data_IF_676308152929
#
_entry.id   IF_676308152929
#
_cell.length_a   1.000
_cell.length_b   1.000
_cell.length_c   1.000
_cell.angle_alpha   90.00
_cell.angle_beta   90.00
_cell.angle_gamma   90.00
#
_symmetry.space_group_name_H-M   'P 1'
#
loop_
_entity.id
_entity.type
_entity.pdbx_description
1 polymer ?
#
# COMPACT_ATOMS: atom_id res chain seq x y z
N UNK A 1 -34.70 -17.56 52.14
CA UNK A 1 -33.94 -17.71 53.58
C UNK A 1 -33.77 -19.47 53.17
N UNK A 2 -32.63 -20.27 52.37
CA UNK A 2 -31.89 -21.07 52.78
C UNK A 2 -31.26 -21.08 51.62
N UNK A 3 -29.42 -21.51 51.98
CA UNK A 3 -28.59 -21.85 51.20
C UNK A 3 -28.54 -23.26 50.98
N UNK A 4 -27.47 -22.94 49.64
CA UNK A 4 -27.38 -24.45 49.31
C UNK A 4 -25.53 -23.85 49.00
N UNK A 5 -24.48 -24.67 49.61
CA UNK A 5 -23.31 -24.47 49.85
C UNK A 5 -23.47 -26.03 49.36
N UNK A 6 -21.90 -26.29 48.07
CA UNK A 6 -21.37 -27.53 47.73
C UNK A 6 -21.35 -28.34 48.07
N UNK A 7 -21.33 -29.67 47.09
CA UNK A 7 -20.58 -31.09 46.88
C UNK A 7 -19.97 -31.22 45.94
N UNK A 8 -18.79 -31.66 45.86
CA UNK A 8 -17.92 -32.56 45.41
C UNK A 8 -17.28 -33.37 46.21
N UNK A 9 -16.40 -34.56 45.56
CA UNK A 9 -16.13 -35.04 44.12
C UNK A 9 -16.41 -36.03 43.92
N UNK A 10 -16.42 -36.76 43.29
CA UNK A 10 -15.69 -38.32 43.01
C UNK A 10 -14.99 -38.24 41.65
N UNK A 11 -13.99 -38.65 41.85
CA UNK A 11 -12.57 -39.05 40.87
C UNK A 11 -12.29 -40.62 40.13
N UNK A 12 -11.67 -41.03 39.46
CA UNK A 12 -11.58 -42.16 38.28
C UNK A 12 -12.06 -42.12 37.11
N UNK A 13 -11.31 -42.17 35.95
CA UNK A 13 -10.81 -42.98 35.26
C UNK A 13 -9.86 -42.14 33.79
N UNK A 14 -8.53 -42.74 33.70
CA UNK A 14 -7.98 -41.72 32.92
C UNK A 14 -8.37 -43.21 31.86
N UNK A 15 -8.73 -42.27 30.21
CA UNK A 15 -8.52 -42.81 28.90
C UNK A 15 -7.42 -42.06 28.43
N UNK A 16 -6.05 -43.05 28.15
CA UNK A 16 -5.33 -42.03 26.86
C UNK A 16 -5.96 -42.47 25.72
N UNK A 17 -5.84 -40.92 25.18
CA UNK A 17 -5.32 -41.21 23.37
C UNK A 17 -4.06 -40.33 22.97
N UNK A 18 -3.32 -40.85 21.97
CA UNK A 18 -2.07 -40.49 21.14
C UNK A 18 -2.97 -38.77 20.56
N UNK A 19 -1.74 -37.80 20.50
CA UNK A 19 -2.21 -36.68 19.70
C UNK A 19 -1.26 -37.38 18.27
N UNK A 20 -2.09 -37.00 16.86
CA UNK A 20 -0.86 -36.51 16.33
C UNK A 20 -0.67 -35.40 15.94
N UNK A 21 0.92 -35.23 15.63
CA UNK A 21 1.31 -34.44 15.48
C UNK A 21 1.36 -34.09 14.11
N UNK A 22 0.83 -32.27 14.07
CA UNK A 22 0.56 -31.27 13.23
C UNK A 22 1.60 -30.54 11.86
N UNK A 23 1.49 -31.90 10.80
CA UNK A 23 2.02 -31.79 9.78
C UNK A 23 2.01 -30.00 9.69
N UNK A 24 2.75 -28.95 9.46
CA UNK A 24 2.55 -27.20 9.33
C UNK A 24 3.90 -26.51 9.42
N UNK A 25 4.99 -27.54 9.12
CA UNK A 25 5.97 -27.20 9.22
C UNK A 25 7.42 -27.40 8.14
N UNK A 26 6.73 -26.93 6.99
CA UNK A 26 7.63 -27.22 5.80
C UNK A 26 7.04 -26.46 4.74
N UNK A 27 7.26 -25.36 4.84
CA UNK A 27 6.99 -24.61 3.83
C UNK A 27 7.47 -23.14 3.76
N UNK A 28 8.33 -22.50 4.50
CA UNK A 28 9.09 -20.99 4.45
C UNK A 28 10.65 -21.20 4.59
N UNK A 29 11.14 -21.69 3.47
CA UNK A 29 12.57 -21.96 3.72
C UNK A 29 13.04 -21.02 2.51
N UNK A 30 13.81 -20.16 2.46
CA UNK A 30 14.06 -19.04 1.03
C UNK A 30 13.53 -17.96 0.70
N UNK A 31 13.88 -16.97 1.27
CA UNK A 31 13.91 -15.63 1.31
C UNK A 31 15.32 -14.72 1.74
N UNK A 32 15.98 -14.13 0.58
CA UNK A 32 17.81 -13.98 0.47
C UNK A 32 17.23 -12.81 1.74
N UNK A 33 18.89 -12.27 2.42
CA UNK A 33 18.79 -11.15 3.83
C UNK A 33 19.40 -10.05 2.68
N UNK A 34 19.18 -9.23 3.18
CA UNK A 34 19.64 -7.93 3.20
C UNK A 34 20.36 -6.63 1.53
N UNK A 35 19.77 -5.73 1.30
CA UNK A 35 19.95 -4.78 0.87
C UNK A 35 19.69 -3.15 1.67
N UNK A 36 20.81 -2.68 1.92
CA UNK A 36 20.81 -1.64 2.77
C UNK A 36 20.78 -0.36 1.79
N UNK A 37 19.37 0.42 1.89
CA UNK A 37 19.02 1.50 1.21
C UNK A 37 19.57 2.93 2.31
N UNK A 38 20.80 3.76 1.61
CA UNK A 38 21.21 5.10 2.07
C UNK A 38 20.35 6.03 1.68
N UNK A 39 19.06 6.65 2.42
CA UNK A 39 18.61 7.96 1.96
C UNK A 39 19.77 9.45 2.51
N UNK A 40 19.95 10.03 1.16
CA UNK A 40 20.17 11.20 1.25
C UNK A 40 19.18 12.07 1.00
N UNK A 41 19.19 13.01 2.02
CA UNK A 41 17.87 13.88 1.90
C UNK A 41 18.44 15.18 1.83
N UNK A 42 17.63 16.11 0.62
CA UNK A 42 17.94 17.11 -0.07
C UNK A 42 17.53 18.24 0.96
N UNK A 43 18.13 19.31 1.74
CA UNK A 43 17.82 20.39 2.58
C UNK A 43 17.08 21.18 2.67
N UNK A 44 15.88 21.80 1.54
CA UNK A 44 15.48 22.84 1.66
C UNK A 44 13.93 22.92 1.30
N UNK A 45 12.97 21.75 2.90
CA UNK A 45 11.61 21.91 3.10
C UNK A 45 12.09 21.68 4.42
N UNK A 46 11.77 23.04 5.39
CA UNK A 46 11.79 22.94 7.03
C UNK A 46 9.88 22.13 7.25
N UNK A 47 10.21 21.12 7.27
CA UNK A 47 8.56 20.49 8.37
C UNK A 47 9.40 20.05 9.42
N UNK A 48 8.77 19.59 10.30
CA UNK A 48 8.98 20.37 11.90
C UNK A 48 10.02 18.65 12.07
N UNK A 49 10.82 19.18 12.56
CA UNK A 49 12.05 17.52 12.39
C UNK A 49 11.49 16.60 13.31
N UNK A 50 11.06 15.45 13.15
CA UNK A 50 10.85 13.96 14.02
C UNK A 50 12.43 14.24 14.65
N UNK A 51 12.22 14.38 15.79
CA UNK A 51 13.08 14.07 17.17
C UNK A 51 13.30 11.83 16.73
N UNK A 52 14.54 11.85 15.89
CA UNK A 52 14.96 10.69 15.91
C UNK A 52 14.91 9.76 17.20
N UNK A 53 14.45 8.82 17.27
CA UNK A 53 14.62 7.94 18.24
C UNK A 53 15.91 7.41 18.46
N UNK A 54 16.58 7.39 19.98
CA UNK A 54 18.16 7.37 20.13
C UNK A 54 18.01 5.83 19.78
N UNK A 55 19.27 5.05 19.31
CA UNK A 55 19.85 4.01 18.65
C UNK A 55 20.26 3.10 19.97
N UNK A 56 19.03 2.26 20.61
CA UNK A 56 19.80 1.44 21.73
C UNK A 56 18.68 0.40 21.21
N UNK A 57 19.35 -0.91 21.32
CA UNK A 57 18.88 -2.08 20.72
C UNK A 57 16.86 -2.08 21.74
N UNK A 58 15.66 -1.86 21.04
CA UNK A 58 14.61 -2.24 21.99
C UNK A 58 14.42 -3.63 21.67
N UNK A 59 14.35 -4.10 22.59
CA UNK A 59 14.08 -5.37 22.90
C UNK A 59 12.84 -5.87 21.65
N UNK A 60 12.54 -7.22 21.34
CA UNK A 60 11.68 -7.24 20.26
C UNK A 60 10.23 -7.23 20.67
N UNK A 61 9.45 -6.19 19.90
CA UNK A 61 7.85 -6.47 20.71
C UNK A 61 7.56 -7.62 21.37
N UNK A 62 7.98 -8.85 20.68
CA UNK A 62 7.67 -10.26 20.83
C UNK A 62 8.34 -10.75 21.72
N UNK A 63 9.06 -9.99 22.37
CA UNK A 63 10.00 -10.52 24.22
C UNK A 63 9.25 -9.81 24.70
N UNK A 64 9.12 -8.80 24.71
CA UNK A 64 8.04 -7.70 24.94
C UNK A 64 6.59 -8.14 25.90
N UNK A 65 5.99 -8.41 24.68
CA UNK A 65 4.36 -9.14 25.07
C UNK A 65 4.67 -10.62 25.72
N UNK A 66 5.80 -11.35 25.44
CA UNK A 66 6.33 -12.45 26.32
C UNK A 66 6.54 -12.23 28.02
N UNK A 67 7.42 -10.99 28.08
CA UNK A 67 7.75 -11.41 29.74
C UNK A 67 7.53 -9.87 30.34
N UNK A 68 6.86 -9.54 29.83
CA UNK A 68 6.33 -7.99 30.52
C UNK A 68 4.70 -7.81 30.89
N UNK A 69 4.09 -7.87 32.00
CA UNK A 69 2.91 -7.64 32.77
C UNK A 69 2.23 -6.73 31.87
N UNK A 70 1.03 -6.79 31.71
CA UNK A 70 -0.03 -5.94 31.04
C UNK A 70 0.10 -4.96 31.43
N UNK A 71 -0.18 -4.22 32.21
CA UNK A 71 0.23 -2.71 33.04
C UNK A 71 2.22 -1.99 32.08
N UNK A 72 2.89 -2.98 32.60
CA UNK A 72 4.35 -2.60 32.19
C UNK A 72 4.10 -2.44 30.71
N UNK A 73 3.84 -3.32 29.95
CA UNK A 73 3.65 -3.13 28.57
C UNK A 73 2.80 -2.19 27.67
N UNK A 74 1.32 -1.50 28.65
CA UNK A 74 1.01 -0.23 28.30
C UNK A 74 1.24 0.76 28.64
N UNK A 75 2.34 0.70 30.07
CA UNK A 75 3.10 1.93 30.13
C UNK A 75 4.36 2.42 29.45
N UNK A 76 4.98 1.40 28.80
CA UNK A 76 5.72 1.43 27.49
C UNK A 76 5.35 1.54 26.12
N UNK A 77 4.02 1.24 25.85
CA UNK A 77 4.04 1.23 24.50
C UNK A 77 2.24 2.00 25.12
N UNK A 78 2.56 3.47 25.30
CA UNK A 78 1.46 4.34 25.39
C UNK A 78 0.45 4.47 24.38
N UNK A 79 1.08 5.00 23.40
CA UNK A 79 0.29 5.26 22.03
C UNK A 79 -1.13 4.29 21.49
N UNK A 80 0.17 3.04 21.56
CA UNK A 80 -0.83 1.66 21.00
C UNK A 80 -1.71 1.42 22.10
N UNK A 81 -1.32 1.21 23.25
CA UNK A 81 -2.81 1.19 24.95
C UNK A 81 -4.05 2.18 24.67
N UNK A 82 -3.14 3.35 23.90
CA UNK A 82 -4.17 4.35 23.77
C UNK A 82 -5.39 4.10 22.93
N UNK A 83 -4.48 3.67 21.52
CA UNK A 83 -5.05 3.33 20.37
C UNK A 83 -6.42 2.14 20.32
N UNK A 84 -5.38 1.40 20.87
CA UNK A 84 -6.44 -0.11 21.53
C UNK A 84 -7.97 0.22 22.35
N UNK A 85 -7.61 1.04 23.41
CA UNK A 85 -8.57 1.72 24.32
C UNK A 85 -9.68 2.49 23.56
N UNK A 86 -9.58 3.21 22.69
CA UNK A 86 -10.52 3.95 21.56
C UNK A 86 -10.93 2.72 20.91
N UNK A 87 -10.46 1.76 20.37
CA UNK A 87 -10.78 0.88 19.77
C UNK A 87 -12.26 0.24 20.52
N UNK A 88 -11.85 -0.60 21.67
CA UNK A 88 -12.71 -1.18 22.86
C UNK A 88 -13.73 -0.34 23.08
N UNK A 89 -13.36 1.16 22.91
CA UNK A 89 -14.92 2.21 23.45
C UNK A 89 -15.68 2.18 22.06
N UNK A 90 -15.34 2.26 21.04
CA UNK A 90 -15.54 1.96 19.87
C UNK A 90 -16.88 0.99 19.53
N UNK A 91 -16.45 -0.43 20.13
CA UNK A 91 -16.93 -1.69 19.85
C UNK A 91 -18.11 -1.32 20.96
N UNK A 92 -18.11 -0.52 22.35
CA UNK A 92 -19.31 -0.36 23.17
C UNK A 92 -20.31 0.31 22.47
N UNK A 93 -19.67 1.88 22.02
CA UNK A 93 -20.50 2.89 21.83
C UNK A 93 -21.16 2.89 20.60
N UNK A 94 -20.21 2.45 19.37
CA UNK A 94 -20.79 2.69 18.24
C UNK A 94 -21.07 1.29 17.12
N UNK A 95 -21.00 0.22 18.47
CA UNK A 95 -21.84 -0.93 17.56
C UNK A 95 -20.35 -1.53 16.64
N UNK A 96 -19.04 -0.62 16.50
CA UNK A 96 -17.75 -1.24 15.61
C UNK A 96 -17.49 -3.09 16.25
N UNK A 97 -17.57 -4.05 15.29
CA UNK A 97 -16.86 -5.13 15.55
C UNK A 97 -16.00 -5.45 15.84
N UNK A 98 -15.02 -5.62 16.98
CA UNK A 98 -13.44 -6.27 17.39
C UNK A 98 -13.42 -7.81 17.33
N UNK A 99 -12.71 -8.08 16.57
CA UNK A 99 -11.92 -9.32 16.49
C UNK A 99 -11.36 -9.78 17.80
N UNK A 100 -11.55 -11.00 18.31
CA UNK A 100 -11.11 -11.92 19.26
C UNK A 100 -9.71 -11.65 19.84
N UNK A 101 -9.02 -11.63 18.88
CA UNK A 101 -7.57 -11.30 19.06
C UNK A 101 -6.71 -10.29 19.11
N UNK A 102 -7.77 -9.15 18.88
CA UNK A 102 -7.77 -7.71 19.40
C UNK A 102 -8.40 -7.57 20.85
N UNK A 103 -9.05 -8.34 21.38
CA UNK A 103 -9.52 -7.98 22.80
C UNK A 103 -7.98 -7.75 23.91
N UNK A 104 -7.37 -8.17 23.68
CA UNK A 104 -5.97 -8.43 24.29
C UNK A 104 -4.66 -7.43 24.12
N UNK A 105 -4.43 -6.92 24.74
CA UNK A 105 -3.67 -6.21 24.19
C UNK A 105 -2.14 -6.54 23.61
N UNK A 106 -1.57 -7.59 24.17
CA UNK A 106 -0.26 -8.32 23.64
C UNK A 106 -0.66 -8.71 22.82
N UNK A 107 -1.58 -9.49 22.40
CA UNK A 107 -2.18 -9.62 21.27
C UNK A 107 -2.10 -8.99 20.02
N UNK A 108 -3.23 -7.68 20.36
CA UNK A 108 -3.06 -6.77 19.52
C UNK A 108 -1.89 -6.07 18.94
N UNK A 109 -1.11 -5.63 19.92
CA UNK A 109 0.60 -5.29 19.96
C UNK A 109 1.19 -6.08 18.83
N UNK A 110 0.99 -7.94 18.47
CA UNK A 110 1.85 -9.02 17.99
C UNK A 110 1.34 -8.54 16.33
N UNK A 111 0.11 -8.33 16.28
CA UNK A 111 -0.23 -8.70 14.96
C UNK A 111 -0.02 -7.22 14.53
N UNK A 112 -0.20 -5.83 15.00
CA UNK A 112 -0.59 -5.00 14.42
C UNK A 112 0.66 -3.89 14.68
N UNK A 113 1.40 -4.40 15.66
CA UNK A 113 2.85 -3.84 15.41
C UNK A 113 2.81 -2.47 16.10
N UNK A 114 4.21 -1.95 16.41
CA UNK A 114 4.16 -0.46 17.06
C UNK A 114 4.22 0.22 16.40
N UNK A 115 3.57 1.30 16.81
CA UNK A 115 3.11 2.54 16.37
C UNK A 115 4.76 3.15 15.25
N UNK A 116 4.27 3.26 14.07
CA UNK A 116 5.49 3.67 13.57
C UNK A 116 5.98 5.54 13.41
N UNK A 117 5.23 5.84 13.71
CA UNK A 117 5.61 7.79 14.02
C UNK A 117 4.35 8.41 15.11
N UNK A 118 5.17 9.04 15.87
CA UNK A 118 4.44 9.82 17.24
C UNK A 118 3.51 10.79 16.28
N UNK A 119 1.69 10.35 16.75
CA UNK A 119 0.44 10.98 16.34
C UNK A 119 -0.07 10.01 15.30
N UNK A 120 0.87 8.99 14.96
CA UNK A 120 -0.02 8.01 14.04
C UNK A 120 -1.37 7.06 14.99
N UNK A 121 -2.23 7.24 14.32
CA UNK A 121 -3.35 6.17 15.19
C UNK A 121 -4.18 5.20 14.09
N UNK A 122 -4.61 4.36 15.23
CA UNK A 122 -5.60 3.15 14.60
C UNK A 122 -6.84 3.47 13.60
N UNK A 123 -6.44 3.40 12.43
CA UNK A 123 -7.47 3.42 11.39
C UNK A 123 -8.00 2.10 10.48
N UNK A 124 -9.16 1.89 10.08
CA UNK A 124 -9.35 1.00 9.18
C UNK A 124 -9.38 1.14 7.75
N UNK A 125 -8.68 -0.11 7.32
CA UNK A 125 -8.19 0.06 5.68
C UNK A 125 -9.99 0.47 5.10
N UNK A 126 -10.84 -0.19 5.37
CA UNK A 126 -11.49 -0.20 4.72
C UNK A 126 -13.16 0.85 5.77
N UNK A 127 -13.16 2.18 5.75
CA UNK A 127 -14.33 2.76 6.79
C UNK A 127 -15.66 1.81 6.47
N UNK A 128 -16.26 1.48 5.27
CA UNK A 128 -17.28 0.64 5.19
C UNK A 128 -17.76 -0.36 6.13
N UNK A 129 -16.14 -1.00 6.31
CA UNK A 129 -16.50 -2.12 7.01
C UNK A 129 -16.30 -2.04 8.51
N UNK A 130 -17.35 -2.42 9.53
CA UNK A 130 -17.46 -1.87 10.85
C UNK A 130 -16.35 -2.38 11.64
N UNK A 131 -15.48 -3.84 11.05
CA UNK A 131 -14.77 -4.16 12.17
C UNK A 131 -13.51 -4.25 11.89
N UNK A 132 -12.48 -4.26 13.04
CA UNK A 132 -11.32 -4.46 13.35
C UNK A 132 -10.66 -5.69 13.33
N UNK A 133 -10.31 -5.97 12.04
CA UNK A 133 -9.92 -7.33 12.53
C UNK A 133 -8.15 -7.14 11.60
N UNK A 134 -7.42 -8.51 11.88
CA UNK A 134 -5.91 -8.54 11.10
C UNK A 134 -6.25 -8.19 9.61
N UNK A 135 -5.25 -7.55 9.25
CA UNK A 135 -5.19 -7.13 7.81
C UNK A 135 -6.30 -6.51 7.43
N UNK A 136 -7.69 -5.89 8.31
CA UNK A 136 -8.22 -4.80 8.54
C UNK A 136 -7.88 -3.58 8.84
N UNK A 137 -6.73 -3.83 9.61
CA UNK A 137 -6.50 -2.43 9.73
C UNK A 137 -5.18 -1.57 10.01
N UNK A 138 -4.75 -0.77 9.85
CA UNK A 138 -3.01 -0.03 10.28
C UNK A 138 -2.99 1.42 11.26
N UNK A 139 -1.61 1.54 10.94
CA UNK A 139 -1.42 3.00 11.36
C UNK A 139 -1.51 3.62 10.07
N UNK A 140 -2.90 4.99 10.70
CA UNK A 140 -2.48 6.17 9.94
C UNK A 140 -2.31 7.42 10.82
N UNK A 141 -1.71 8.42 9.24
CA UNK A 141 -1.31 10.05 10.09
C UNK A 141 -3.13 10.58 10.06
N UNK A 142 -3.17 11.34 10.60
CA UNK A 142 -4.43 12.44 10.73
C UNK A 142 -4.91 12.76 9.31
N UNK A 143 -4.02 12.87 8.34
CA UNK A 143 -4.30 13.12 6.78
C UNK A 143 -4.95 11.58 6.22
N UNK A 144 -4.13 10.79 5.71
CA UNK A 144 -5.07 9.31 5.95
C UNK A 144 -5.83 9.11 6.73
N UNK A 145 -6.29 9.22 7.85
CA UNK A 145 -7.26 8.46 8.56
C UNK A 145 -8.40 9.60 7.72
N UNK A 146 -8.41 11.14 7.73
CA UNK A 146 -8.93 12.08 7.07
C UNK A 146 -9.94 11.82 6.21
N UNK A 147 -8.68 11.50 4.76
CA UNK A 147 -9.11 10.76 3.87
C UNK A 147 -10.13 9.56 3.75
N UNK A 148 -9.75 8.84 4.65
CA UNK A 148 -11.06 7.28 4.63
C UNK A 148 -11.79 7.69 5.18
N UNK A 149 -12.09 8.74 5.91
CA UNK A 149 -14.29 9.14 6.41
C UNK A 149 -14.58 9.17 5.32
N UNK A 150 -15.77 8.54 5.69
CA UNK A 150 -16.90 8.34 4.56
C UNK A 150 -17.86 9.46 4.15
N UNK A 151 -17.49 10.56 4.83
CA UNK A 151 -17.87 11.75 4.17
C UNK A 151 -16.75 12.56 3.25
N UNK A 152 -16.18 11.67 2.42
CA UNK A 152 -14.92 12.12 1.66
C UNK A 152 -15.68 11.95 0.60
N UNK A 153 -16.07 13.03 0.22
CA UNK A 153 -16.71 13.09 -0.93
C UNK A 153 -15.58 12.73 -2.71
N UNK A 154 -15.88 11.40 -3.21
CA UNK A 154 -15.18 11.24 -4.58
C UNK A 154 -15.80 11.23 -5.59
N UNK A 155 -15.00 11.78 -6.74
CA UNK A 155 -15.42 11.95 -8.03
C UNK A 155 -14.58 11.34 -9.18
N UNK A 156 -15.75 10.79 -9.95
CA UNK A 156 -14.69 10.15 -10.90
C UNK A 156 -14.18 10.95 -12.15
N UNK A 157 -13.77 10.85 -12.94
CA UNK A 157 -13.46 11.51 -13.96
C UNK A 157 -13.77 10.92 -15.52
N UNK A 158 -14.39 10.83 -16.07
CA UNK A 158 -15.33 10.23 -16.86
C UNK A 158 -14.29 9.41 -18.48
N UNK A 159 -13.41 10.90 -18.41
CA UNK A 159 -12.14 10.56 -19.71
C UNK A 159 -11.26 10.43 -19.75
N UNK A 160 -10.37 9.62 -18.36
CA UNK A 160 -9.81 9.00 -18.15
C UNK A 160 -9.44 7.87 -17.10
N UNK A 161 -10.92 8.00 -16.52
CA UNK A 161 -11.48 6.52 -14.96
C UNK A 161 -10.73 6.85 -14.28
N UNK A 162 -9.75 8.38 -13.77
CA UNK A 162 -9.25 8.55 -13.01
C UNK A 162 -9.89 8.67 -11.74
N UNK A 163 -9.75 8.68 -10.52
CA UNK A 163 -10.99 8.87 -9.23
C UNK A 163 -10.72 9.99 -8.31
N UNK A 164 -10.96 11.16 -7.98
CA UNK A 164 -10.14 12.02 -7.08
C UNK A 164 -11.31 12.65 -5.87
N UNK A 165 -10.14 12.83 -4.85
CA UNK A 165 -11.34 13.86 -3.86
C UNK A 165 -11.57 14.50 -3.57
N UNK A 166 -12.39 15.22 -3.00
CA UNK A 166 -12.65 16.62 -2.58
C UNK A 166 -11.27 17.23 -2.55
N UNK A 167 -10.48 17.19 -1.34
CA UNK A 167 -9.27 17.60 -1.20
C UNK A 167 -8.06 17.62 -2.30
N UNK A 168 -8.21 16.61 -3.58
CA UNK A 168 -7.43 16.48 -3.87
C UNK A 168 -7.68 17.45 -4.83
N UNK A 169 -9.08 18.00 -5.67
CA UNK A 169 -9.76 18.86 -6.67
C UNK A 169 -9.30 20.06 -5.59
N UNK A 170 -9.60 20.16 -4.67
CA UNK A 170 -9.13 21.64 -3.86
C UNK A 170 -8.34 22.19 -4.23
N UNK A 171 -6.77 21.08 -4.01
CA UNK A 171 -5.84 21.70 -4.45
C UNK A 171 -5.23 22.11 -5.62
N UNK A 172 -5.89 20.80 -6.61
CA UNK A 172 -5.82 20.84 -8.20
C UNK A 172 -5.78 22.88 -8.69
N UNK A 173 -7.27 22.88 -8.01
CA UNK A 173 -7.75 24.03 -8.73
C UNK A 173 -7.53 25.72 -7.82
N UNK A 174 -6.63 25.62 -6.72
CA UNK A 174 -6.47 26.07 -5.73
C UNK A 174 -7.52 26.66 -5.15
N UNK A 175 -9.03 26.11 -4.66
CA UNK A 175 -9.99 26.35 -4.18
C UNK A 175 -10.51 25.72 -2.91
N UNK A 176 -11.42 26.22 -2.20
CA UNK A 176 -11.71 25.63 -1.22
C UNK A 176 -12.07 23.94 -1.22
N UNK A 177 -12.25 23.23 0.11
CA UNK A 177 -12.45 22.04 -0.14
C UNK A 177 -14.56 22.17 -0.18
N UNK A 178 -15.00 23.55 0.80
CA UNK A 178 -16.54 23.89 0.42
C UNK A 178 -16.80 24.40 -0.55
N UNK A 179 -16.19 24.73 -1.72
CA UNK A 179 -16.48 25.37 -3.16
C UNK A 179 -16.68 24.09 -3.52
N UNK A 180 -15.45 23.07 -3.81
CA UNK A 180 -16.09 21.26 -4.12
C UNK A 180 -17.18 21.38 -3.40
N UNK A 181 -17.55 21.10 -2.52
CA UNK A 181 -18.87 20.26 -1.88
C UNK A 181 -19.81 21.13 -2.26
N UNK A 182 -19.89 22.79 -2.38
CA UNK A 182 -20.93 23.29 -3.02
C UNK A 182 -21.06 23.09 -4.20
N UNK A 183 -20.04 22.35 -4.75
CA UNK A 183 -20.40 22.44 -6.83
C UNK A 183 -21.00 20.90 -6.82
N UNK A 184 -21.07 20.17 -6.23
CA UNK A 184 -21.75 19.24 -6.30
C UNK A 184 -23.13 18.52 -5.41
N UNK A 185 -23.52 20.11 -4.51
CA UNK A 185 -24.52 20.39 -4.15
C UNK A 185 -25.74 21.38 -4.92
N UNK A 186 -24.82 22.18 -5.84
CA UNK A 186 -25.47 22.55 -6.97
C UNK A 186 -25.56 21.73 -8.10
N UNK A 187 -25.71 20.17 -8.25
CA UNK A 187 -25.64 19.45 -9.25
C UNK A 187 -24.80 19.40 -10.31
N UNK A 188 -23.28 20.10 -10.18
CA UNK A 188 -22.45 19.78 -11.19
C UNK A 188 -21.48 18.70 -11.27
N UNK A 189 -21.43 17.86 -12.49
CA UNK A 189 -21.30 16.46 -12.86
C UNK A 189 -19.65 16.54 -12.05
N UNK A 190 -19.46 15.37 -12.03
CA UNK A 190 -17.79 14.74 -11.60
C UNK A 190 -16.92 15.59 -12.76
N UNK A 191 -17.19 15.13 -13.54
CA UNK A 191 -16.68 16.27 -14.63
C UNK A 191 -15.83 17.45 -14.50
N UNK A 192 -17.09 18.00 -14.22
CA UNK A 192 -17.37 19.59 -14.11
C UNK A 192 -17.01 20.19 -13.45
N UNK A 193 -16.88 19.25 -11.77
CA UNK A 193 -16.09 19.52 -10.58
C UNK A 193 -14.53 19.09 -10.52
N UNK A 194 -13.99 18.41 -11.76
CA UNK A 194 -12.93 17.75 -11.82
C UNK A 194 -12.20 19.35 -12.78
N UNK A 195 -12.29 19.60 -13.48
CA UNK A 195 -12.13 20.83 -14.35
C UNK A 195 -12.52 22.23 -14.29
N UNK A 196 -13.45 21.78 -12.74
CA UNK A 196 -13.63 23.63 -12.77
C UNK A 196 -14.24 24.55 -13.37
N UNK A 197 -14.17 24.13 -14.55
CA UNK A 197 -15.44 24.82 -15.49
C UNK A 197 -17.16 23.81 -15.41
N UNK A 198 -18.14 25.25 -15.22
CA UNK A 198 -19.24 24.61 -15.74
C UNK A 198 -19.63 24.55 -17.40
N UNK A 199 -19.60 23.22 -18.13
CA UNK A 199 -20.00 23.61 -19.60
C UNK A 199 -21.43 24.42 -19.28
N UNK A 200 -21.23 25.23 -20.32
CA UNK A 200 -22.67 25.92 -20.36
C UNK A 200 -23.66 25.72 -20.84
N UNK A 201 -24.49 24.76 -20.22
CA UNK A 201 -25.85 24.48 -20.52
C UNK A 201 -26.80 25.69 -19.61
N UNK A 202 -27.72 26.26 -20.44
CA UNK A 202 -29.10 27.00 -20.68
C UNK A 202 -29.49 25.96 -19.07
N UNK A 203 -29.98 26.85 -18.28
CA UNK A 203 -30.76 26.49 -17.06
C UNK A 203 -32.32 24.75 -17.59
N UNK A 204 -31.92 24.12 -17.48
CA UNK A 204 -33.25 23.43 -17.50
C UNK A 204 -34.32 23.32 -16.52
N UNK A 205 -34.75 24.73 -16.67
CA UNK A 205 -36.18 24.57 -15.73
C UNK A 205 -37.12 23.53 -16.01
N UNK A 206 -37.93 22.79 -15.03
CA UNK A 206 -38.29 21.93 -15.05
C UNK A 206 -38.03 20.62 -15.00
N UNK A 207 -38.30 19.78 -13.90
CA UNK A 207 -39.51 18.57 -13.55
C UNK A 207 -38.14 17.73 -12.50
N UNK A 208 -39.05 18.48 -11.29
CA UNK A 208 -38.45 17.21 -10.54
C UNK A 208 -39.68 16.09 -10.62
N UNK A 209 -39.14 15.06 -11.27
CA UNK A 209 -39.80 13.67 -11.13
C UNK A 209 -39.31 12.66 -9.78
N UNK A 210 -39.93 12.38 -8.77
CA UNK A 210 -39.36 11.36 -7.96
C UNK A 210 -39.30 10.03 -8.66
N UNK A 211 -37.73 9.67 -9.30
CA UNK A 211 -37.72 8.53 -10.22
C UNK A 211 -37.86 7.24 -9.37
N UNK A 212 -38.94 6.57 -8.56
CA UNK A 212 -39.21 5.39 -7.90
C UNK A 212 -38.43 4.10 -8.86
N UNK A 213 -37.02 4.23 -8.12
CA UNK A 213 -36.11 2.97 -8.78
C UNK A 213 -36.22 1.98 -7.89
N UNK A 214 -37.31 1.01 -8.58
CA UNK A 214 -37.54 -0.43 -8.39
C UNK A 214 -35.96 -0.81 -8.20
N UNK A 215 -35.79 -1.78 -7.16
CA UNK A 215 -34.51 -2.17 -7.03
C UNK A 215 -34.55 -3.51 -7.83
N UNK A 216 -34.57 -3.69 -8.93
CA UNK A 216 -33.95 -4.97 -9.92
C UNK A 216 -32.22 -4.51 -9.54
N UNK A 217 -31.73 -5.31 -9.04
CA UNK A 217 -30.48 -5.52 -8.30
C UNK A 217 -29.58 -6.37 -9.39
N UNK A 218 -29.07 -5.68 -10.52
CA UNK A 218 -28.45 -6.45 -11.50
C UNK A 218 -26.76 -6.56 -10.54
N UNK A 219 -26.31 -7.53 -10.16
CA UNK A 219 -25.56 -8.40 -9.74
C UNK A 219 -24.13 -7.36 -10.49
N UNK A 220 -24.09 -6.16 -9.81
CA UNK A 220 -22.85 -5.04 -10.03
C UNK A 220 -21.59 -6.29 -9.39
N UNK A 221 -20.93 -6.81 -10.60
CA UNK A 221 -19.69 -7.75 -10.03
C UNK A 221 -18.92 -7.00 -9.13
N UNK A 222 -18.19 -6.56 -7.90
CA UNK A 222 -17.79 -6.07 -6.90
C UNK A 222 -16.23 -6.55 -7.03
N UNK A 223 -15.83 -6.07 -8.21
CA UNK A 223 -14.10 -6.61 -8.18
C UNK A 223 -13.49 -5.88 -6.82
N UNK A 224 -13.64 -6.69 -5.72
CA UNK A 224 -12.85 -6.41 -4.58
C UNK A 224 -11.77 -5.53 -4.64
N UNK A 225 -11.74 -4.24 -3.94
CA UNK A 225 -10.51 -3.08 -4.06
C UNK A 225 -10.13 -3.72 -2.98
N UNK A 226 -8.66 -4.49 -3.66
CA UNK A 226 -7.96 -5.20 -3.17
C UNK A 226 -6.94 -3.78 -2.60
N UNK A 227 -6.74 -3.42 -1.37
CA UNK A 227 -6.05 -2.72 -0.86
C UNK A 227 -4.42 -2.36 -1.89
N UNK A 228 -4.36 -2.34 -2.58
CA UNK A 228 -2.88 -2.40 -3.08
C UNK A 228 -1.79 -1.92 -2.07
N UNK A 229 -0.71 -2.70 -1.67
CA UNK A 229 0.24 -2.12 -0.82
C UNK A 229 0.46 -0.72 -1.06
N UNK A 230 1.29 -0.24 -0.30
CA UNK A 230 2.27 1.37 -1.01
C UNK A 230 3.39 0.57 -1.97
N UNK A 231 3.95 -0.37 -2.03
CA UNK A 231 4.69 -1.66 -2.98
C UNK A 231 4.40 -1.36 -4.10
N UNK A 232 2.90 -2.08 -3.99
CA UNK A 232 2.28 -2.51 -5.26
C UNK A 232 1.70 -0.70 -6.24
N UNK A 233 1.54 -0.28 -5.14
CA UNK A 233 1.37 1.01 -5.97
C UNK A 233 2.40 2.01 -6.60
N UNK A 234 3.43 1.99 -5.58
CA UNK A 234 4.76 2.28 -5.99
C UNK A 234 5.16 1.00 -7.92
N UNK A 235 5.10 -0.40 -7.64
CA UNK A 235 5.48 -1.06 -8.84
C UNK A 235 4.19 -0.74 -9.71
N UNK A 236 3.07 -0.58 -9.83
CA UNK A 236 1.75 0.24 -10.78
C UNK A 236 2.37 1.43 -11.56
N UNK A 237 2.46 2.52 -10.32
CA UNK A 237 3.22 3.64 -10.83
C UNK A 237 4.41 3.39 -11.94
N UNK A 238 5.45 3.01 -11.42
CA UNK A 238 6.67 2.51 -11.97
C UNK A 238 6.54 1.82 -13.58
N UNK A 239 5.55 0.69 -13.30
CA UNK A 239 5.13 0.05 -14.73
C UNK A 239 4.35 1.03 -15.32
N UNK A 240 3.76 2.02 -15.10
CA UNK A 240 2.42 2.88 -15.95
C UNK A 240 3.61 3.83 -16.61
N UNK A 241 4.55 4.25 -16.30
CA UNK A 241 5.56 5.15 -16.45
C UNK A 241 6.76 4.69 -17.68
N UNK A 242 6.49 3.59 -17.44
CA UNK A 242 7.50 2.83 -18.02
C UNK A 242 6.57 2.30 -19.47
N UNK A 243 5.39 1.95 -19.29
CA UNK A 243 4.07 1.88 -20.60
C UNK A 243 4.31 3.41 -21.31
N UNK A 244 4.00 4.64 -20.50
CA UNK A 244 3.51 5.73 -21.04
C UNK A 244 4.85 6.36 -21.92
N UNK A 245 5.47 6.01 -21.65
CA UNK A 245 7.15 6.14 -22.41
C UNK A 245 7.31 5.55 -23.76
N UNK A 246 7.08 4.04 -23.46
CA UNK A 246 6.93 3.10 -24.92
C UNK A 246 6.03 3.89 -25.42
N UNK A 247 4.60 4.44 -25.31
CA UNK A 247 3.21 4.99 -26.01
C UNK A 247 3.97 6.32 -26.71
N UNK A 248 5.12 7.12 -26.18
CA UNK A 248 5.13 8.77 -26.37
C UNK A 248 6.75 8.32 -27.49
N UNK A 249 7.61 7.74 -27.27
CA UNK A 249 9.07 7.61 -27.66
C UNK A 249 9.13 6.65 -28.57
N UNK A 250 7.95 5.69 -29.37
CA UNK A 250 7.95 4.56 -30.52
C UNK A 250 8.49 4.02 -29.82
N UNK A 251 8.22 3.08 -28.22
CA UNK A 251 8.71 1.53 -28.07
C UNK A 251 9.79 1.83 -27.91
N UNK A 252 10.47 3.05 -27.59
CA UNK A 252 11.87 3.07 -26.41
C UNK A 252 11.47 2.97 -24.71
N UNK A 253 12.42 2.20 -23.89
CA UNK A 253 12.42 1.73 -22.94
C UNK A 253 12.63 2.71 -22.34
N UNK A 254 12.15 2.91 -20.66
CA UNK A 254 12.09 4.05 -19.97
C UNK A 254 13.56 3.68 -19.05
N UNK A 255 14.60 3.28 -19.51
CA UNK A 255 15.82 3.08 -19.16
C UNK A 255 16.89 4.38 -19.24
N UNK A 256 17.88 4.28 -18.89
CA UNK A 256 18.70 5.28 -18.73
C UNK A 256 19.49 5.04 -20.56
N UNK A 257 19.48 5.84 -21.24
CA UNK A 257 20.15 6.58 -22.73
C UNK A 257 21.55 5.37 -22.19
N UNK A 258 21.65 4.75 -23.50
CA UNK A 258 23.09 3.61 -23.81
C UNK A 258 24.16 4.53 -23.76
N UNK A 259 25.23 4.21 -23.51
CA UNK A 259 26.67 4.60 -22.80
C UNK A 259 26.98 5.55 -23.76
N UNK A 260 27.08 5.16 -25.20
CA UNK A 260 27.07 5.51 -26.41
C UNK A 260 26.82 6.77 -26.96
N UNK A 261 25.19 6.97 -26.70
CA UNK A 261 24.83 8.11 -27.07
C UNK A 261 24.74 9.18 -25.55
N UNK A 262 25.15 9.05 -24.56
CA UNK A 262 25.69 9.62 -23.46
C UNK A 262 26.73 10.51 -24.08
N UNK A 263 27.66 9.80 -23.90
CA UNK A 263 28.87 10.48 -24.77
C UNK A 263 28.63 10.93 -26.13
N UNK A 264 28.25 10.63 -27.10
CA UNK A 264 27.77 11.46 -28.22
C UNK A 264 27.18 12.66 -28.33
N UNK A 265 25.69 13.00 -27.14
CA UNK A 265 25.14 13.88 -26.95
C UNK A 265 25.03 15.07 -26.26
N UNK A 266 25.78 14.30 -25.33
CA UNK A 266 26.10 15.54 -24.09
C UNK A 266 27.65 15.61 -23.63
N UNK A 267 27.83 17.09 -24.29
CA UNK A 267 29.12 16.90 -24.18
C UNK A 267 30.10 17.16 -22.88
N UNK A 268 29.16 17.44 -21.79
CA UNK A 268 30.11 17.68 -20.55
C UNK A 268 30.20 16.18 -19.80
N UNK A 269 29.06 14.99 -20.50
CA UNK A 269 29.79 13.97 -20.74
C UNK A 269 30.70 12.92 -21.36
N UNK A 270 30.77 13.33 -22.42
CA UNK A 270 32.12 13.08 -23.04
C UNK A 270 33.19 11.80 -22.55
N UNK A 271 34.09 12.62 -21.55
CA UNK A 271 34.56 11.96 -20.62
C UNK A 271 34.41 11.19 -19.80
N UNK A 272 33.08 10.83 -19.60
CA UNK A 272 32.64 9.90 -18.79
C UNK A 272 33.22 8.36 -18.54
N UNK A 273 33.69 7.87 -17.90
CA UNK A 273 34.62 6.39 -17.51
C UNK A 273 32.65 5.93 -17.75
N UNK A 274 33.22 4.67 -18.53
CA UNK A 274 32.59 3.65 -18.97
C UNK A 274 32.04 2.72 -17.48
N UNK A 275 32.96 2.89 -16.30
CA UNK A 275 32.62 2.39 -15.22
C UNK A 275 31.65 2.71 -14.32
N UNK A 276 31.82 4.32 -14.12
CA UNK A 276 31.13 5.17 -13.58
C UNK A 276 29.30 5.15 -14.18
N UNK A 277 29.22 5.42 -15.48
CA UNK A 277 27.92 4.69 -16.16
C UNK A 277 27.49 3.41 -15.75
N UNK A 278 27.95 2.58 -15.65
CA UNK A 278 27.67 0.80 -15.59
C UNK A 278 27.60 1.10 -13.95
N UNK A 279 28.00 1.50 -12.77
CA UNK A 279 27.49 1.55 -11.41
C UNK A 279 26.17 2.55 -10.98
N UNK A 280 25.96 3.42 -12.54
CA UNK A 280 24.75 4.22 -12.34
C UNK A 280 23.95 3.18 -12.71
N UNK A 281 23.88 2.62 -13.92
CA UNK A 281 22.78 1.86 -14.27
C UNK A 281 23.02 0.60 -13.19
N UNK A 282 23.79 0.02 -12.95
CA UNK A 282 23.10 -0.85 -11.65
C UNK A 282 22.85 -0.76 -10.35
N UNK A 283 22.80 0.85 -10.04
CA UNK A 283 21.72 1.42 -8.99
C UNK A 283 20.44 1.55 -9.30
N UNK A 284 19.90 1.83 -10.64
CA UNK A 284 18.86 1.80 -10.99
C UNK A 284 17.91 0.44 -11.53
N UNK A 285 18.70 -0.42 -11.80
CA UNK A 285 18.70 -1.79 -12.43
C UNK A 285 17.26 -2.34 -11.79
N UNK A 286 17.76 -2.25 -9.93
CA UNK A 286 16.36 -3.23 -9.76
C UNK A 286 14.98 -2.40 -9.93
N UNK A 287 14.76 -1.28 -9.94
CA UNK A 287 13.68 -0.15 -10.28
C UNK A 287 13.09 -0.72 -11.70
N UNK A 288 14.55 -0.96 -12.65
CA UNK A 288 13.95 -1.29 -14.42
C UNK A 288 13.60 -2.77 -14.39
N UNK A 289 14.15 -3.75 -13.33
CA UNK A 289 13.98 -4.75 -13.88
C UNK A 289 12.95 -5.56 -14.20
N UNK A 290 11.82 -5.00 -13.51
CA UNK A 290 10.72 -5.58 -13.29
C UNK A 290 9.32 -5.02 -14.39
N UNK A 291 9.76 -3.99 -15.10
CA UNK A 291 9.25 -3.28 -15.79
C UNK A 291 9.49 -2.53 -17.45
N UNK A 292 10.97 -3.31 -17.50
CA UNK A 292 11.44 -3.29 -19.04
C UNK A 292 11.46 -4.47 -19.71
N UNK A 293 11.15 -4.21 -20.97
CA UNK A 293 11.04 -5.56 -22.34
C UNK A 293 12.64 -5.50 -22.30
N UNK A 294 13.41 -6.54 -21.75
CA UNK A 294 14.85 -6.46 -22.06
C UNK A 294 14.99 -6.84 -23.71
N UNK A 295 13.99 -7.48 -24.89
CA UNK A 295 14.85 -7.09 -26.39
C UNK A 295 14.74 -5.53 -26.53
N UNK A 296 13.93 -4.69 -26.14
CA UNK A 296 13.82 -3.71 -26.49
C UNK A 296 15.26 -2.38 -26.32
N UNK A 297 15.82 -3.19 -25.10
CA UNK A 297 16.95 -2.12 -25.04
C UNK A 297 18.41 -2.06 -25.60
N UNK A 298 19.34 -1.82 -25.28
CA UNK A 298 20.66 -1.62 -26.60
C UNK A 298 21.11 -3.06 -26.17
N UNK A 299 22.10 -3.32 -26.78
CA UNK A 299 23.06 -4.55 -26.64
C UNK A 299 24.08 -4.07 -25.68
N UNK A 300 24.75 -3.21 -25.79
CA UNK A 300 25.73 -3.00 -24.80
C UNK A 300 25.23 -2.65 -23.18
N UNK A 301 23.57 -2.20 -23.13
CA UNK A 301 23.34 -2.40 -21.85
C UNK A 301 22.74 -3.78 -21.60
N UNK A 302 22.50 -4.60 -22.24
CA UNK A 302 22.00 -5.92 -22.13
C UNK A 302 23.24 -6.97 -21.42
N UNK A 303 24.92 -6.21 -22.13
CA UNK A 303 26.51 -6.92 -21.66
C UNK A 303 26.35 -6.38 -19.98
N UNK A 304 25.85 -5.05 -19.94
CA UNK A 304 25.95 -4.66 -18.86
C UNK A 304 25.16 -5.11 -17.84
N UNK A 305 23.89 -5.73 -18.21
CA UNK A 305 22.83 -6.53 -17.37
C UNK A 305 23.52 -8.14 -16.60
N UNK A 306 24.35 -8.89 -18.12
CA UNK A 306 25.14 -9.77 -18.20
C UNK A 306 26.00 -9.99 -16.75
N UNK A 307 26.53 -8.65 -16.35
CA UNK A 307 27.76 -8.74 -15.48
C UNK A 307 26.85 -7.94 -14.06
N UNK A 308 25.61 -7.74 -13.99
CA UNK A 308 24.91 -6.82 -12.20
C UNK A 308 24.23 -8.19 -11.95
N UNK A 309 23.27 -8.81 -13.03
CA UNK A 309 22.24 -9.49 -12.55
C UNK A 309 22.49 -10.94 -13.45
N UNK A 310 23.30 -11.70 -13.77
CA UNK A 310 23.90 -13.01 -14.43
C UNK A 310 22.46 -13.69 -14.64
N UNK A 311 22.13 -13.92 -13.27
CA UNK A 311 20.81 -14.99 -13.56
C UNK A 311 19.64 -14.56 -14.11
N UNK A 312 18.98 -13.18 -14.12
CA UNK A 312 18.43 -12.63 -15.33
C UNK A 312 18.88 -12.89 -16.60
N UNK A 313 19.78 -12.66 -16.97
CA UNK A 313 20.22 -12.67 -18.26
C UNK A 313 20.21 -13.58 -18.77
N UNK A 314 20.72 -15.30 -17.92
CA UNK A 314 20.65 -16.36 -18.31
C UNK A 314 19.04 -16.72 -18.78
N UNK A 315 18.74 -16.73 -17.64
CA UNK A 315 16.85 -16.86 -17.55
C UNK A 315 16.09 -16.20 -19.32
N UNK A 316 16.47 -15.03 -19.31
CA UNK A 316 16.43 -14.40 -20.27
C UNK A 316 16.10 -15.07 -21.88
N UNK A 317 17.97 -15.46 -21.75
CA UNK A 317 18.59 -16.56 -22.82
C UNK A 317 17.75 -17.78 -23.21
N UNK A 318 17.63 -18.44 -22.34
CA UNK A 318 16.74 -19.40 -22.00
C UNK A 318 15.31 -19.43 -22.55
N UNK A 319 14.55 -18.48 -21.93
CA UNK A 319 13.17 -17.97 -22.42
C UNK A 319 13.30 -17.71 -23.67
N UNK A 320 14.09 -17.25 -24.35
CA UNK A 320 14.29 -17.32 -26.57
C UNK A 320 14.75 -17.84 -26.73
N UNK A 321 15.54 -18.96 -26.40
CA UNK A 321 15.73 -20.24 -26.94
C UNK A 321 14.71 -20.94 -27.09
N UNK A 322 13.89 -20.88 -25.92
CA UNK A 322 12.88 -21.88 -26.13
C UNK A 322 11.36 -21.70 -27.18
N UNK A 323 11.32 -20.14 -27.01
CA UNK A 323 10.78 -19.38 -28.22
C UNK A 323 10.74 -19.89 -29.58
N UNK A 324 11.85 -19.74 -29.95
CA UNK A 324 12.82 -20.00 -31.29
C UNK A 324 12.30 -21.67 -31.51
N UNK A 325 12.15 -22.72 -30.53
CA UNK A 325 12.37 -23.81 -30.64
C UNK A 325 10.59 -24.11 -31.09
N UNK A 326 9.74 -23.22 -30.65
CA UNK A 326 8.36 -23.09 -30.72
C UNK A 326 7.89 -22.99 -31.77
N UNK A 327 8.68 -21.74 -31.87
CA UNK A 327 8.50 -21.13 -33.84
C UNK A 327 8.84 -22.52 -34.62
N UNK A 328 9.70 -22.71 -34.54
CA UNK A 328 10.71 -23.75 -35.31
C UNK A 328 9.42 -24.88 -35.90
N UNK A 329 8.75 -25.53 -34.60
CA UNK A 329 7.54 -26.65 -34.48
C UNK A 329 6.55 -26.08 -35.13
N UNK A 330 6.44 -25.13 -35.26
CA UNK A 330 4.71 -24.42 -35.77
C UNK A 330 5.20 -24.32 -37.30
#
# INVERSE_FOLDING_TARGET
MLKLKFSQPTRHEKIAKKTPESAVAQAFAHLPQKANVTLVSNPEMSCHAAKKIPKGASPSVAEDCATLSKMALRERYQGEANSHRNMLSRQKAKGAVVHPDFMDFASFLRIVGPMPAKGATLDRIQNADPEYAPGKVRWADKRTQNNNKGDTLVFNYSRTGDTYTSSRIAKLQKVSASTIRKRAERGWTDDEIIEGKRASSKPVAGAVTPMKVSPEIHPVQFVANISTSAAEIAFQREAARFQAHREMYDGEEAVMAPYEDVIAFDERLRDLPLEKYERRFAKFWPSYRPHVIFDAIAESQRQIVSRIDPEYYEAWKQSKAIKAEVVSKL
#
